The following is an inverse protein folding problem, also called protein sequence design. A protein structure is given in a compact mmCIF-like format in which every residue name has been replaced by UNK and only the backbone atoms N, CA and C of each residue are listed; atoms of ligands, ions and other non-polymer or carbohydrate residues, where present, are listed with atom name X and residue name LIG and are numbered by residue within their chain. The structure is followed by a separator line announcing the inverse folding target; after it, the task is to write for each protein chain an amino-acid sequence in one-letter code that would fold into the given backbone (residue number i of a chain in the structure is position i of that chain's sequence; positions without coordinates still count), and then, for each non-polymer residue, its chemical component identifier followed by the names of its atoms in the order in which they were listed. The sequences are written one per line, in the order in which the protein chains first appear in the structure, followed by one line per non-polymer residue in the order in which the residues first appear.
data_IF_266059689351
#
_entry.id   IF_266059689351
#
_cell.length_a   1.000
_cell.length_b   1.000
_cell.length_c   1.000
_cell.angle_alpha   90.00
_cell.angle_beta   90.00
_cell.angle_gamma   90.00
#
_symmetry.space_group_name_H-M   'P 1'
#
loop_
_entity.id
_entity.type
_entity.pdbx_description
1 polymer ?
#
# COMPACT_ATOMS: atom_id res chain seq x y z
N UNK A 1 19.04 8.66 -9.77
CA UNK A 1 18.56 7.66 -8.78
C UNK A 1 18.82 8.34 -7.48
N UNK A 2 17.67 8.55 -6.51
CA UNK A 2 18.47 8.52 -4.94
C UNK A 2 17.47 6.99 -4.09
N UNK A 3 17.71 7.28 -3.02
CA UNK A 3 17.81 6.66 -2.79
C UNK A 3 18.09 6.61 -0.86
N UNK A 4 16.88 6.41 -0.03
CA UNK A 4 16.89 5.98 1.70
C UNK A 4 16.13 5.02 2.03
N UNK A 5 17.19 4.49 2.57
CA UNK A 5 17.08 3.43 3.26
C UNK A 5 16.51 2.15 2.28
N UNK A 6 15.72 2.13 2.41
CA UNK A 6 15.42 0.62 1.35
C UNK A 6 14.54 1.67 0.48
N UNK A 7 14.33 2.45 0.19
CA UNK A 7 13.27 2.99 -0.82
C UNK A 7 14.24 3.65 -2.04
N UNK A 8 13.94 3.76 -2.88
CA UNK A 8 14.38 3.71 -4.56
C UNK A 8 13.93 4.73 -5.34
N UNK A 9 13.97 5.95 -5.39
CA UNK A 9 13.12 7.12 -6.23
C UNK A 9 14.12 7.15 -7.64
N UNK A 10 13.40 7.48 -8.53
CA UNK A 10 13.79 7.27 -10.27
C UNK A 10 12.73 8.39 -10.62
N UNK A 11 13.76 9.32 -11.17
CA UNK A 11 13.16 10.65 -11.68
C UNK A 11 13.62 11.07 -12.93
N UNK A 12 13.29 11.55 -14.31
CA UNK A 12 13.90 11.83 -15.39
C UNK A 12 12.93 12.94 -15.79
N UNK A 13 13.82 13.60 -16.40
CA UNK A 13 13.33 15.43 -17.17
C UNK A 13 12.96 15.12 -18.65
N UNK A 14 12.79 14.01 -19.17
CA UNK A 14 12.42 13.57 -20.74
C UNK A 14 11.43 14.10 -21.31
N UNK A 15 10.38 14.45 -19.70
CA UNK A 15 9.08 15.35 -20.69
C UNK A 15 8.20 14.03 -20.80
N UNK A 16 6.60 14.01 -21.23
CA UNK A 16 5.83 13.30 -21.22
C UNK A 16 5.59 12.48 -22.54
N UNK A 17 6.38 13.22 -23.69
CA UNK A 17 6.17 12.34 -24.26
C UNK A 17 7.82 11.60 -25.21
N UNK A 18 8.79 11.76 -24.20
CA UNK A 18 9.90 10.92 -24.72
C UNK A 18 9.77 9.28 -24.20
N UNK A 19 10.33 8.64 -25.38
CA UNK A 19 10.03 7.14 -25.02
C UNK A 19 11.07 6.69 -23.47
N UNK A 20 10.69 5.26 -23.67
CA UNK A 20 11.60 4.73 -22.57
C UNK A 20 13.03 5.33 -22.33
N UNK A 21 13.00 5.75 -21.00
CA UNK A 21 14.30 6.03 -20.45
C UNK A 21 15.16 4.70 -19.81
N UNK A 22 16.12 4.10 -19.51
CA UNK A 22 16.17 3.26 -18.74
C UNK A 22 17.57 3.07 -18.31
N UNK A 23 18.07 2.64 -17.33
CA UNK A 23 19.11 2.61 -16.72
C UNK A 23 19.65 1.71 -15.36
N UNK A 24 20.53 1.18 -15.41
CA UNK A 24 21.42 0.08 -14.36
C UNK A 24 21.99 1.03 -12.97
N UNK A 25 21.03 0.47 -12.38
CA UNK A 25 21.94 1.45 -11.28
C UNK A 25 22.16 0.35 -9.84
N UNK A 26 23.10 0.48 -9.30
CA UNK A 26 24.05 -0.58 -8.53
C UNK A 26 23.82 0.42 -6.93
N UNK A 27 24.45 -0.81 -6.09
CA UNK A 27 24.48 -0.53 -4.59
C UNK A 27 23.70 0.06 -4.03
N UNK A 28 22.53 -0.76 -4.31
CA UNK A 28 20.94 0.01 -3.50
C UNK A 28 21.19 -1.14 -2.25
N UNK A 29 20.40 -0.30 -1.24
CA UNK A 29 21.28 -0.70 0.01
C UNK A 29 19.55 -2.01 -0.31
N UNK A 30 19.53 -3.50 0.15
CA UNK A 30 18.61 -4.49 0.62
C UNK A 30 19.68 -5.57 0.37
N UNK A 31 18.85 -6.51 0.29
CA UNK A 31 19.14 -8.29 0.58
C UNK A 31 19.19 -8.54 -0.96
N UNK A 32 20.14 -9.17 -1.63
CA UNK A 32 19.99 -9.62 -2.91
C UNK A 32 19.04 -10.74 -2.80
N UNK A 33 18.39 -10.73 -4.31
CA UNK A 33 17.06 -11.34 -4.13
C UNK A 33 16.02 -10.45 -3.46
N UNK A 34 15.70 -9.73 -2.82
CA UNK A 34 14.31 -8.61 -2.71
C UNK A 34 13.54 -8.32 -3.56
N UNK A 35 12.62 -8.49 -3.59
CA UNK A 35 11.49 -7.57 -4.17
C UNK A 35 11.32 -6.58 -3.89
N UNK A 36 11.68 -5.54 -4.72
CA UNK A 36 11.13 -3.87 -4.92
C UNK A 36 9.76 -3.58 -5.67
N UNK A 37 8.54 -3.43 -4.97
CA UNK A 37 7.86 -3.14 -6.16
C UNK A 37 7.33 -0.89 -6.23
N UNK A 38 7.47 -0.62 -7.62
CA UNK A 38 6.97 0.28 -7.32
C UNK A 38 5.20 0.61 -6.51
N UNK A 39 5.30 1.67 -5.80
CA UNK A 39 4.37 2.13 -4.83
C UNK A 39 3.07 2.02 -5.39
N UNK A 40 3.39 3.65 -6.83
CA UNK A 40 2.27 4.21 -7.68
C UNK A 40 1.97 2.91 -8.61
N UNK A 41 2.81 2.20 -8.80
CA UNK A 41 2.53 1.26 -10.42
C UNK A 41 1.44 -0.02 -10.09
N UNK A 42 1.27 -0.41 -11.66
CA UNK A 42 0.80 -2.35 -11.01
C UNK A 42 1.46 -2.87 -10.24
N UNK A 43 0.07 -3.92 -9.99
CA UNK A 43 0.46 -5.10 -8.51
C UNK A 43 2.17 -5.66 -9.40
N UNK A 44 2.49 -5.82 -10.93
CA UNK A 44 3.36 -6.46 -11.42
C UNK A 44 4.57 -5.76 -11.93
N UNK A 45 4.07 -4.43 -11.58
CA UNK A 45 5.71 -3.12 -11.41
C UNK A 45 6.82 -3.59 -10.44
N UNK A 46 7.11 -4.41 -10.36
CA UNK A 46 8.01 -5.05 -9.06
C UNK A 46 9.66 -5.07 -9.82
N UNK A 47 10.61 -5.08 -9.48
CA UNK A 47 12.32 -5.41 -9.43
C UNK A 47 12.50 -6.00 -8.71
N UNK A 48 13.60 -7.44 -9.04
CA UNK A 48 14.76 -8.00 -8.50
C UNK A 48 15.83 -7.73 -7.84
N UNK A 49 16.34 -7.06 -6.87
CA UNK A 49 17.64 -6.58 -6.45
C UNK A 49 18.91 -7.64 -6.94
N UNK A 50 19.49 -7.49 -7.95
CA UNK A 50 20.62 -8.36 -8.15
C UNK A 50 22.11 -8.16 -6.78
N UNK A 51 23.36 -9.24 -7.70
CA UNK A 51 24.20 -9.44 -7.17
C UNK A 51 25.03 -7.52 -6.89
N UNK A 52 25.28 -7.45 -5.66
CA UNK A 52 25.82 -6.11 -5.19
C UNK A 52 24.75 -4.63 -5.22
N UNK A 53 23.53 -5.39 -5.40
CA UNK A 53 22.36 -3.98 -5.04
C UNK A 53 22.07 -3.57 -6.64
N UNK A 54 22.21 -4.30 -7.72
CA UNK A 54 22.14 -3.67 -8.94
C UNK A 54 20.18 -4.53 -8.94
N UNK A 55 19.89 -3.03 -9.75
CA UNK A 55 18.21 -3.17 -10.60
C UNK A 55 18.52 -2.41 -11.91
N UNK A 56 17.27 -2.60 -12.69
CA UNK A 56 17.05 -1.82 -13.80
C UNK A 56 15.90 -1.12 -13.40
N UNK A 57 15.99 0.03 -14.08
CA UNK A 57 14.88 0.93 -13.85
C UNK A 57 14.53 1.30 -15.30
N UNK A 58 13.44 1.50 -15.36
CA UNK A 58 12.45 2.02 -16.79
C UNK A 58 11.67 3.16 -16.69
N UNK A 59 11.38 4.17 -17.54
CA UNK A 59 10.93 5.13 -16.97
C UNK A 59 10.40 5.60 -18.07
N UNK A 60 8.96 5.86 -18.56
CA UNK A 60 7.88 6.22 -19.74
C UNK A 60 7.52 7.20 -19.63
N UNK A 61 7.65 8.07 -20.49
CA UNK A 61 6.48 8.76 -20.96
C UNK A 61 7.17 10.06 -19.46
N UNK A 62 8.33 9.90 -19.70
CA UNK A 62 8.99 11.03 -18.71
C UNK A 62 8.34 10.77 -16.85
N UNK A 63 7.24 10.10 -16.97
CA UNK A 63 7.21 9.18 -15.31
C UNK A 63 8.30 9.14 -14.62
N UNK A 64 8.06 9.26 -13.05
CA UNK A 64 9.20 8.84 -11.93
C UNK A 64 8.67 7.98 -11.75
N UNK A 65 9.20 6.91 -11.04
CA UNK A 65 9.00 5.60 -10.01
C UNK A 65 9.79 5.40 -8.95
N UNK A 66 8.71 5.15 -7.63
CA UNK A 66 9.32 4.98 -6.38
C UNK A 66 9.40 3.23 -6.11
N UNK A 67 10.28 2.68 -5.88
CA UNK A 67 10.30 1.57 -5.29
C UNK A 67 10.52 1.11 -3.95
N UNK A 68 9.78 0.26 -3.68
CA UNK A 68 10.41 -0.03 -1.68
C UNK A 68 9.87 -1.39 -1.82
N UNK A 69 10.26 -1.99 -0.68
CA UNK A 69 9.84 -3.64 -0.27
C UNK A 69 8.24 -3.82 -0.93
N UNK A 70 8.44 -4.99 -0.93
CA UNK A 70 6.61 -5.31 -1.09
C UNK A 70 5.75 -5.14 0.50
N UNK A 71 6.38 -5.26 1.47
CA UNK A 71 5.78 -4.94 2.75
C UNK A 71 5.44 -3.62 2.26
N UNK A 72 6.04 -2.40 2.52
CA UNK A 72 5.35 -1.46 2.19
C UNK A 72 4.43 -0.40 1.15
N UNK A 73 4.17 -1.72 0.70
CA UNK A 73 3.33 -1.05 -0.67
C UNK A 73 1.85 -1.58 0.46
N UNK A 74 1.35 -0.58 0.51
CA UNK A 74 -0.36 -0.96 0.95
C UNK A 74 -0.99 -1.19 -0.12
N UNK A 75 -1.18 -2.24 -0.99
CA UNK A 75 -1.77 -3.03 -1.66
C UNK A 75 -3.62 -3.70 -1.21
N UNK A 76 -3.70 -4.18 0.10
CA UNK A 76 -5.03 -4.45 0.71
C UNK A 76 -5.11 -3.56 2.05
N UNK A 77 -5.42 -2.69 1.54
CA UNK A 77 -5.93 -1.34 2.36
C UNK A 77 -7.45 -1.44 1.31
N UNK A 78 -7.86 -2.53 0.99
CA UNK A 78 -9.71 -2.76 1.12
C UNK A 78 -10.10 -1.68 2.19
N UNK A 79 -11.12 -0.55 1.86
CA UNK A 79 -11.61 0.20 2.96
C UNK A 79 -12.32 -0.82 3.95
N UNK A 80 -11.34 -1.19 4.91
CA UNK A 80 -11.95 -1.34 6.08
C UNK A 80 -12.34 0.23 6.74
N UNK A 81 -13.51 0.55 6.69
CA UNK A 81 -14.27 1.38 7.45
C UNK A 81 -13.44 2.71 7.50
N UNK A 82 -13.84 3.43 6.12
CA UNK A 82 -13.54 5.35 6.34
C UNK A 82 -14.98 5.40 6.99
N UNK A 83 -15.52 5.10 7.61
CA UNK A 83 -16.91 5.54 8.26
C UNK A 83 -16.20 6.19 9.35
N UNK A 84 -16.24 7.42 8.85
CA UNK A 84 -16.06 9.23 10.07
C UNK A 84 -17.23 9.71 10.73
N UNK A 85 -18.45 8.60 10.28
CA UNK A 85 -19.93 9.08 10.59
C UNK A 85 -20.34 8.29 11.30
N UNK A 86 -20.00 7.61 11.92
CA UNK A 86 -20.61 6.60 13.18
C UNK A 86 -19.65 6.44 14.30
N UNK A 87 -19.55 7.21 15.21
CA UNK A 87 -18.69 6.93 16.43
C UNK A 87 -19.90 6.30 16.87
N UNK A 88 -20.29 5.17 17.73
CA UNK A 88 -20.38 5.07 18.96
C UNK A 88 -19.55 5.28 20.46
N UNK A 89 -19.79 6.24 21.10
CA UNK A 89 -17.92 6.32 22.02
C UNK A 89 -17.85 5.25 22.57
N UNK A 90 -16.38 5.00 22.53
CA UNK A 90 -15.82 4.07 23.63
C UNK A 90 -16.11 4.52 24.65
N UNK A 91 -16.84 4.09 25.74
CA UNK A 91 -17.20 4.11 27.27
C UNK A 91 -15.78 3.59 27.82
N UNK A 92 -15.02 4.15 28.14
CA UNK A 92 -13.85 3.94 29.03
C UNK A 92 -14.89 3.44 30.81
N UNK A 93 -14.75 2.19 30.54
CA UNK A 93 -15.11 1.69 31.86
C UNK A 93 -13.93 0.52 32.50
N UNK A 94 -13.56 0.83 33.68
CA UNK A 94 -12.44 -0.55 34.65
C UNK A 94 -13.91 -1.61 34.32
N UNK A 95 -12.75 -3.05 34.79
CA UNK A 95 -13.20 -4.46 35.03
C UNK A 95 -14.12 -4.07 35.95
N UNK A 96 -15.53 -3.96 36.04
CA UNK A 96 -16.55 -4.78 36.63
C UNK A 96 -17.61 -5.62 36.10
N UNK A 97 -16.93 -7.20 35.86
CA UNK A 97 -18.13 -7.70 36.20
C UNK A 97 -19.37 -7.30 35.69
N UNK A 98 -19.99 -7.69 34.53
CA UNK A 98 -21.53 -7.72 34.63
C UNK A 98 -21.76 -8.85 33.03
N UNK A 99 -22.41 -10.12 33.28
CA UNK A 99 -22.36 -11.14 32.56
C UNK A 99 -24.00 -10.83 32.59
N UNK A 100 -24.64 -11.01 31.22
CA UNK A 100 -25.73 -10.96 30.51
C UNK A 100 -25.53 -11.24 29.46
N UNK A 101 -25.99 -12.82 29.45
CA UNK A 101 -26.76 -13.39 28.45
C UNK A 101 -27.99 -12.85 27.34
N UNK A 102 -28.02 -12.67 26.57
CA UNK A 102 -29.38 -12.48 25.91
C UNK A 102 -28.89 -13.07 24.26
N UNK A 103 -30.16 -14.91 24.65
CA UNK A 103 -30.39 -16.00 24.10
C UNK A 103 -30.78 -15.14 22.87
N UNK A 104 -30.27 -15.94 21.31
CA UNK A 104 -30.98 -15.58 20.41
C UNK A 104 -32.57 -16.17 20.32
N UNK A 105 -32.74 -15.10 18.72
CA UNK A 105 -33.83 -15.50 18.15
C UNK A 105 -34.33 -15.08 16.76
N UNK A 106 -33.53 -15.47 15.76
CA UNK A 106 -34.68 -15.32 14.23
C UNK A 106 -35.30 -14.09 14.26
N UNK A 107 -35.25 -13.97 13.26
CA UNK A 107 -35.88 -13.38 11.92
C UNK A 107 -35.87 -12.26 11.16
N UNK A 108 -35.79 -12.15 10.28
CA UNK A 108 -35.92 -10.84 9.22
C UNK A 108 -37.53 -9.95 9.53
N UNK A 109 -37.06 -8.84 9.33
CA UNK A 109 -38.45 -7.90 8.97
C UNK A 109 -37.67 -6.74 8.06
N UNK A 110 -38.13 -6.67 6.81
CA UNK A 110 -37.89 -5.42 5.86
C UNK A 110 -38.79 -4.21 6.02
N UNK A 111 -38.73 -2.90 5.55
CA UNK A 111 -39.62 -1.83 5.99
C UNK A 111 -40.94 -1.86 6.26
N UNK A 112 -41.23 -0.55 7.11
CA UNK A 112 -42.46 0.54 6.67
C UNK A 112 -42.51 1.62 7.72
N UNK A 113 -42.22 2.94 6.93
CA UNK A 113 -42.34 4.20 7.55
C UNK A 113 -42.68 4.97 6.90
N UNK A 114 -44.50 5.25 7.11
CA UNK A 114 -45.46 5.73 6.40
C UNK A 114 -45.04 7.16 7.27
N UNK A 115 -45.58 8.76 6.50
CA UNK A 115 -45.49 9.73 7.33
C UNK A 115 -46.10 10.85 5.90
#
# INVERSE_FOLDING_TARGET
VFQRGRVVVALTNAGSNSDEVTATVSMVSGIEGSKLCNIYGSVDDCVILGAGGSMDISLKNGGGKVYAPEEYVLRDLAPAHVSWWTKPAVAMRSPALILVLCVGVVGTCCPMRGG
#
